data_IF_435609643451
#
_entry.id   IF_435609643451
#
_cell.length_a   1.000
_cell.length_b   1.000
_cell.length_c   1.000
_cell.angle_alpha   90.00
_cell.angle_beta   90.00
_cell.angle_gamma   90.00
#
_symmetry.space_group_name_H-M   'P 1'
#
loop_
_entity.id
_entity.type
_entity.pdbx_description
1 polymer ?
#
# COMPACT_ATOMS: atom_id res chain seq x y z
N UNK A 1 39.03 -21.67 -45.17
CA UNK A 1 39.51 -22.16 -44.09
C UNK A 1 40.29 -21.22 -43.63
N UNK A 2 39.96 -20.38 -42.53
CA UNK A 2 40.30 -19.60 -41.57
C UNK A 2 39.88 -19.59 -40.26
N UNK A 3 40.55 -19.78 -38.93
CA UNK A 3 40.33 -20.67 -37.96
C UNK A 3 40.62 -19.66 -36.93
N UNK A 4 40.15 -18.49 -36.25
CA UNK A 4 40.36 -17.95 -35.28
C UNK A 4 39.97 -18.53 -33.68
N UNK A 5 40.72 -19.36 -32.73
CA UNK A 5 40.20 -19.83 -31.58
C UNK A 5 40.76 -19.01 -30.63
N UNK A 6 39.91 -18.35 -29.47
CA UNK A 6 40.65 -18.20 -28.56
C UNK A 6 39.22 -18.98 -27.25
N UNK A 7 39.72 -19.74 -26.38
CA UNK A 7 39.28 -20.06 -25.44
C UNK A 7 38.98 -19.47 -24.23
N UNK A 8 37.96 -19.12 -23.43
CA UNK A 8 37.24 -20.98 -22.71
C UNK A 8 35.34 -20.89 -22.29
N UNK A 9 34.79 -22.21 -22.22
CA UNK A 9 33.59 -22.10 -21.37
C UNK A 9 32.63 -21.29 -22.03
N UNK A 10 31.81 -22.60 -22.77
CA UNK A 10 30.29 -22.55 -22.78
C UNK A 10 29.34 -21.28 -22.98
N UNK A 11 28.48 -21.82 -24.06
CA UNK A 11 28.29 -22.58 -25.08
C UNK A 11 27.82 -22.28 -26.55
N UNK A 12 28.14 -22.94 -27.62
CA UNK A 12 28.12 -22.57 -28.73
C UNK A 12 26.75 -23.42 -29.35
N UNK A 13 26.46 -22.51 -30.34
CA UNK A 13 24.77 -22.97 -31.27
C UNK A 13 25.13 -21.98 -32.75
N UNK A 14 26.05 -23.52 -33.63
CA UNK A 14 26.34 -22.50 -34.99
C UNK A 14 24.95 -22.98 -35.67
N UNK A 15 24.94 -21.51 -37.16
CA UNK A 15 24.16 -21.75 -37.83
C UNK A 15 24.30 -22.15 -39.23
N UNK A 16 23.67 -23.13 -39.34
CA UNK A 16 23.61 -24.20 -40.31
C UNK A 16 23.31 -23.21 -41.84
N UNK A 17 24.14 -23.83 -42.81
CA UNK A 17 24.16 -23.27 -44.14
C UNK A 17 24.49 -24.50 -45.00
N UNK A 18 24.14 -25.47 -45.50
CA UNK A 18 24.72 -26.22 -46.54
C UNK A 18 23.26 -26.30 -47.78
N UNK A 19 23.66 -25.74 -49.17
CA UNK A 19 22.63 -26.29 -50.03
C UNK A 19 23.08 -27.40 -50.41
N UNK A 20 22.82 -28.48 -51.33
CA UNK A 20 21.91 -28.58 -52.74
C UNK A 20 21.25 -29.77 -53.31
N UNK A 21 20.38 -30.61 -53.20
CA UNK A 21 19.95 -30.86 -54.60
C UNK A 21 19.88 -32.36 -54.78
N UNK A 22 19.11 -32.74 -55.42
CA UNK A 22 18.17 -33.53 -56.32
C UNK A 22 18.94 -35.71 -55.80
N UNK A 23 17.33 -36.34 -56.47
CA UNK A 23 17.42 -37.75 -56.11
C UNK A 23 16.17 -38.25 -55.82
N UNK A 24 15.35 -38.90 -57.11
CA UNK A 24 14.58 -39.02 -56.81
C UNK A 24 14.42 -40.83 -56.31
N UNK A 25 13.10 -41.61 -55.58
CA UNK A 25 12.74 -42.82 -55.48
C UNK A 25 11.55 -43.07 -55.61
N UNK A 26 10.80 -43.72 -56.02
CA UNK A 26 9.84 -44.44 -55.56
C UNK A 26 9.34 -45.23 -54.00
N UNK A 27 8.41 -45.24 -53.21
CA UNK A 27 7.45 -46.16 -52.80
C UNK A 27 8.57 -47.14 -51.71
N UNK A 28 7.75 -46.94 -50.39
CA UNK A 28 7.57 -47.97 -49.66
C UNK A 28 6.13 -47.28 -48.56
N UNK A 29 5.13 -48.10 -48.53
CA UNK A 29 4.37 -47.57 -47.42
C UNK A 29 4.77 -49.07 -46.09
N UNK A 30 5.12 -48.04 -44.93
CA UNK A 30 5.17 -49.31 -43.72
C UNK A 30 5.50 -48.01 -42.69
N UNK A 31 4.08 -47.58 -42.28
CA UNK A 31 3.83 -47.46 -40.68
C UNK A 31 4.72 -46.97 -39.90
N UNK A 32 4.88 -45.91 -39.18
CA UNK A 32 4.49 -45.34 -37.82
C UNK A 32 3.70 -44.59 -37.44
N UNK A 33 2.73 -44.62 -37.22
CA UNK A 33 1.74 -44.03 -36.56
C UNK A 33 2.30 -43.58 -34.77
N UNK A 34 2.37 -42.02 -34.55
CA UNK A 34 2.62 -41.42 -33.45
C UNK A 34 2.25 -40.14 -32.87
N UNK A 35 0.85 -40.02 -32.93
CA UNK A 35 0.44 -38.87 -31.88
C UNK A 35 0.32 -37.53 -32.19
N UNK A 36 -0.31 -37.02 -33.41
CA UNK A 36 -0.52 -35.77 -33.31
C UNK A 36 -2.21 -35.57 -32.90
N UNK A 37 -2.52 -35.53 -31.17
CA UNK A 37 -3.86 -34.91 -31.24
C UNK A 37 -3.68 -34.23 -29.40
N UNK A 38 -4.43 -33.03 -29.32
CA UNK A 38 -4.02 -31.72 -28.59
C UNK A 38 -3.37 -31.04 -29.26
N UNK A 39 -4.02 -30.02 -30.14
CA UNK A 39 -4.01 -28.53 -30.44
C UNK A 39 -5.25 -28.07 -31.14
N UNK A 40 -6.33 -28.44 -30.05
CA UNK A 40 -7.51 -27.49 -30.46
C UNK A 40 -8.18 -27.65 -29.15
N UNK A 41 -8.08 -26.91 -27.64
CA UNK A 41 -9.11 -26.61 -27.10
C UNK A 41 -8.65 -25.50 -26.77
N UNK A 42 -10.04 -24.80 -26.59
CA UNK A 42 -10.30 -23.09 -26.68
C UNK A 42 -9.15 -22.27 -25.79
N UNK A 43 -8.33 -21.31 -25.89
CA UNK A 43 -8.12 -19.95 -24.73
C UNK A 43 -9.33 -19.75 -25.12
N UNK A 44 -10.28 -19.88 -24.04
CA UNK A 44 -11.27 -18.96 -23.77
C UNK A 44 -10.86 -18.55 -22.32
N UNK A 45 -9.75 -17.21 -22.46
CA UNK A 45 -9.29 -16.50 -21.58
C UNK A 45 -10.58 -16.14 -20.75
N UNK A 46 -11.23 -16.60 -20.02
CA UNK A 46 -11.91 -16.11 -18.90
C UNK A 46 -11.89 -14.85 -18.32
N UNK A 47 -12.20 -13.75 -18.91
CA UNK A 47 -11.94 -12.69 -18.68
C UNK A 47 -12.79 -12.58 -17.62
N UNK A 48 -12.82 -12.82 -16.36
CA UNK A 48 -12.86 -12.39 -15.12
C UNK A 48 -12.66 -11.16 -14.85
N UNK A 49 -13.70 -10.48 -15.14
CA UNK A 49 -13.88 -9.43 -14.43
C UNK A 49 -14.57 -9.98 -13.48
N UNK A 50 -13.38 -9.92 -11.63
CA UNK A 50 -13.74 -10.03 -11.09
C UNK A 50 -14.57 -8.80 -10.39
N UNK A 51 -16.01 -9.51 -10.43
CA UNK A 51 -16.96 -8.21 -9.75
C UNK A 51 -16.85 -8.27 -8.37
N UNK A 52 -16.78 -6.94 -7.99
CA UNK A 52 -16.45 -7.02 -6.55
C UNK A 52 -17.49 -7.66 -5.33
N UNK A 53 -17.20 -9.10 -5.10
CA UNK A 53 -18.06 -9.51 -4.53
C UNK A 53 -17.50 -8.82 -2.91
N UNK A 54 -19.37 -8.33 -2.43
CA UNK A 54 -19.39 -7.94 -1.56
C UNK A 54 -18.49 -8.71 -0.33
N UNK A 55 -17.29 -9.14 0.25
CA UNK A 55 -16.58 -9.53 1.09
C UNK A 55 -17.14 -8.90 2.38
N UNK A 56 -17.72 -10.42 2.45
CA UNK A 56 -18.90 -10.54 4.07
C UNK A 56 -17.92 -10.08 5.11
N UNK A 57 -17.86 -9.00 6.16
CA UNK A 57 -17.17 -8.75 7.05
C UNK A 57 -17.84 -10.49 8.11
N UNK A 58 -16.68 -11.01 8.81
CA UNK A 58 -16.91 -11.78 9.18
C UNK A 58 -16.50 -11.29 11.01
N UNK A 59 -16.51 -10.31 11.17
CA UNK A 59 -16.43 -9.98 12.65
C UNK A 59 -17.68 -9.28 13.18
N UNK A 60 -17.79 -9.87 14.09
CA UNK A 60 -18.73 -9.33 14.87
C UNK A 60 -18.40 -7.94 16.06
N UNK A 61 -19.66 -7.19 16.41
CA UNK A 61 -19.39 -6.44 17.84
C UNK A 61 -18.53 -7.24 18.93
N UNK A 62 -18.98 -8.34 19.15
CA UNK A 62 -18.31 -9.19 20.60
C UNK A 62 -16.69 -9.34 20.21
N UNK A 63 -16.19 -9.89 18.25
CA UNK A 63 -14.78 -9.50 17.93
C UNK A 63 -13.93 -8.37 18.05
N UNK A 64 -14.60 -7.59 17.66
CA UNK A 64 -14.17 -6.20 17.76
C UNK A 64 -13.92 -5.59 19.72
N UNK A 65 -14.59 -5.91 20.12
CA UNK A 65 -14.46 -5.53 21.73
C UNK A 65 -13.44 -6.60 21.80
N UNK A 66 -12.98 -7.58 21.61
CA UNK A 66 -12.17 -8.80 22.32
C UNK A 66 -10.62 -8.16 21.62
N UNK A 67 -10.89 -7.71 20.20
CA UNK A 67 -9.76 -7.00 19.79
C UNK A 67 -9.26 -5.84 20.25
N UNK A 68 -9.95 -5.07 20.91
CA UNK A 68 -9.33 -3.90 21.54
C UNK A 68 -9.02 -4.29 22.80
N UNK A 69 -9.79 -4.91 23.52
CA UNK A 69 -9.83 -5.19 24.70
C UNK A 69 -8.15 -5.80 25.07
N UNK A 70 -7.45 -6.99 23.83
CA UNK A 70 -6.31 -7.19 23.71
C UNK A 70 -5.00 -6.64 22.90
N UNK A 71 -5.57 -5.60 21.87
CA UNK A 71 -4.57 -4.68 20.87
C UNK A 71 -3.56 -4.54 22.06
N UNK A 72 -2.42 -4.98 21.78
CA UNK A 72 -1.05 -4.69 22.86
C UNK A 72 -0.28 -4.21 21.84
N UNK A 73 1.33 -3.89 22.22
CA UNK A 73 2.37 -3.23 21.40
C UNK A 73 2.92 -4.20 20.45
N UNK A 74 1.89 -5.57 20.19
CA UNK A 74 2.67 -6.27 19.23
C UNK A 74 1.46 -6.52 18.23
N UNK A 75 0.20 -6.29 18.79
CA UNK A 75 -0.93 -6.01 17.80
C UNK A 75 -0.38 -5.00 16.78
N UNK A 76 -0.39 -3.46 17.58
CA UNK A 76 -0.17 -2.65 16.84
C UNK A 76 1.57 -2.80 15.50
N UNK A 77 2.31 -2.83 16.02
CA UNK A 77 3.21 -3.24 15.13
C UNK A 77 3.24 -4.49 13.66
N UNK A 78 2.26 -5.58 14.29
CA UNK A 78 1.68 -6.03 13.02
C UNK A 78 0.57 -5.96 13.12
N UNK A 79 0.31 -4.80 12.66
CA UNK A 79 -1.01 -3.24 11.95
C UNK A 79 -0.30 -2.63 11.30
N UNK A 80 1.07 -2.58 11.49
CA UNK A 80 1.81 -1.67 10.67
C UNK A 80 2.60 -0.11 11.33
N UNK A 81 2.03 0.06 12.45
CA UNK A 81 2.07 1.15 13.45
C UNK A 81 3.57 1.22 13.71
N UNK A 82 4.25 2.34 13.24
CA UNK A 82 5.45 2.79 13.14
C UNK A 82 5.61 3.07 14.65
N UNK A 83 7.13 2.67 15.33
CA UNK A 83 7.48 2.25 16.64
C UNK A 83 7.09 3.79 17.68
N UNK A 84 7.54 5.02 16.68
CA UNK A 84 6.99 6.07 17.67
C UNK A 84 5.66 6.35 18.27
N UNK A 85 4.80 5.55 17.05
CA UNK A 85 3.47 5.40 17.34
C UNK A 85 2.78 4.05 18.82
N UNK A 86 3.42 3.10 18.93
CA UNK A 86 3.03 1.97 18.86
C UNK A 86 2.64 2.17 20.77
N UNK A 87 2.63 2.99 21.69
CA UNK A 87 2.25 3.34 22.56
C UNK A 87 0.98 3.85 22.67
N UNK A 88 0.47 5.20 21.98
CA UNK A 88 -0.45 6.38 22.22
C UNK A 88 -1.33 5.23 21.26
N UNK A 89 -0.82 4.37 20.00
CA UNK A 89 -1.79 3.41 19.33
C UNK A 89 -2.99 2.72 20.48
N UNK A 90 -1.92 2.18 21.40
CA UNK A 90 -2.05 1.08 22.29
C UNK A 90 -3.43 1.94 23.32
N UNK A 91 -3.28 3.31 23.93
CA UNK A 91 -4.05 4.06 24.36
C UNK A 91 -5.04 4.45 23.83
N UNK A 92 -5.08 4.83 22.55
CA UNK A 92 -6.02 4.83 21.60
C UNK A 92 -7.32 4.20 21.68
N UNK A 93 -6.43 2.51 21.29
CA UNK A 93 -7.45 1.57 21.05
C UNK A 93 -8.57 0.98 22.52
N UNK A 94 -7.90 1.72 23.58
CA UNK A 94 -8.53 1.52 24.98
C UNK A 94 -9.64 3.16 24.64
N UNK A 95 -9.33 3.80 24.29
CA UNK A 95 -10.22 4.78 24.43
C UNK A 95 -10.93 4.36 23.19
N UNK A 96 -10.81 4.04 22.34
CA UNK A 96 -11.76 3.38 21.29
C UNK A 96 -12.58 2.21 21.20
N UNK A 97 -12.73 1.32 22.34
CA UNK A 97 -13.29 0.28 23.10
C UNK A 97 -14.08 1.15 23.78
N UNK A 98 -13.89 2.22 24.85
CA UNK A 98 -15.06 2.70 25.43
C UNK A 98 -15.93 3.31 24.92
N UNK A 99 -15.69 4.41 23.83
CA UNK A 99 -16.45 4.54 22.96
C UNK A 99 -18.14 3.89 22.12
N UNK A 100 -16.61 3.05 22.00
CA UNK A 100 -17.62 1.96 20.53
C UNK A 100 -18.76 0.85 21.87
N UNK A 101 -18.00 0.81 23.08
CA UNK A 101 -19.57 0.27 23.80
C UNK A 101 -20.19 0.95 24.12
N UNK A 102 -20.19 2.30 24.12
CA UNK A 102 -21.38 3.32 24.33
C UNK A 102 -21.94 3.09 23.30
N UNK A 103 -22.23 2.92 21.94
CA UNK A 103 -22.86 2.35 21.22
C UNK A 103 -24.11 1.57 21.20
N UNK A 104 -25.13 2.32 20.61
CA UNK A 104 -26.94 0.85 20.15
C UNK A 104 -25.79 -0.29 19.51
N UNK A 105 -26.40 -1.30 19.89
CA UNK A 105 -26.15 -3.10 18.99
C UNK A 105 -26.45 -2.58 17.52
N UNK A 106 -26.84 -1.81 17.07
CA UNK A 106 -27.28 -1.66 15.30
C UNK A 106 -26.04 -0.68 15.27
N UNK A 107 -25.55 0.39 15.78
CA UNK A 107 -24.44 1.27 15.84
C UNK A 107 -23.29 0.57 15.51
N UNK A 108 -23.09 -0.71 16.56
CA UNK A 108 -21.86 -1.39 16.52
C UNK A 108 -21.92 -2.15 15.55
N UNK A 109 -23.15 -2.92 15.07
CA UNK A 109 -22.92 -3.79 13.77
C UNK A 109 -22.89 -3.11 12.88
N UNK A 110 -23.33 -2.20 12.55
CA UNK A 110 -22.62 -1.29 11.35
C UNK A 110 -21.15 -0.87 11.17
N UNK A 111 -20.63 -0.33 12.74
CA UNK A 111 -19.60 0.18 12.31
C UNK A 111 -18.75 -0.59 12.32
N UNK A 112 -18.59 -2.13 12.61
CA UNK A 112 -17.92 -3.58 12.17
C UNK A 112 -17.97 -3.82 10.84
N UNK A 113 -19.33 -4.12 10.20
CA UNK A 113 -19.71 -3.90 8.78
C UNK A 113 -18.96 -3.03 7.87
N UNK A 114 -18.55 -1.91 7.92
CA UNK A 114 -17.65 -0.94 7.30
C UNK A 114 -16.68 -0.92 7.26
N UNK A 115 -15.50 -2.11 7.79
CA UNK A 115 -14.40 -2.30 8.09
C UNK A 115 -13.84 -3.06 6.67
N UNK A 116 -14.89 -3.57 5.82
CA UNK A 116 -14.18 -4.20 4.51
C UNK A 116 -15.08 -3.83 3.27
N UNK A 117 -15.59 -2.54 3.81
CA UNK A 117 -16.47 -2.13 2.41
C UNK A 117 -15.68 -0.60 2.35
N UNK A 118 -14.83 -0.98 0.76
CA UNK A 118 -14.17 0.53 0.56
C UNK A 118 -15.16 1.51 -0.24
N UNK A 119 -16.23 1.43 -0.27
CA UNK A 119 -16.84 3.02 -0.34
C UNK A 119 -17.07 3.83 0.66
N UNK A 120 -17.26 2.72 1.79
CA UNK A 120 -17.25 3.67 3.19
C UNK A 120 -16.36 4.29 3.81
N UNK A 121 -14.97 3.13 3.36
CA UNK A 121 -13.30 3.67 3.81
C UNK A 121 -13.46 5.00 3.26
N UNK A 122 -13.19 5.09 1.86
CA UNK A 122 -13.48 6.10 0.94
C UNK A 122 -14.02 7.62 1.42
N UNK A 123 -15.34 7.35 1.83
CA UNK A 123 -16.63 8.06 2.53
C UNK A 123 -16.08 8.86 3.17
N UNK A 124 -15.29 7.65 4.23
CA UNK A 124 -14.94 7.89 5.52
C UNK A 124 -13.74 9.21 5.99
N UNK A 125 -12.98 9.32 5.22
CA UNK A 125 -11.66 9.96 5.11
C UNK A 125 -11.82 11.27 5.53
N UNK A 126 -10.96 11.69 6.80
CA UNK A 126 -10.82 13.21 7.50
C UNK A 126 -9.56 13.63 7.66
N UNK A 127 -9.27 14.73 7.77
CA UNK A 127 -8.56 15.16 8.39
C UNK A 127 -8.00 15.08 9.87
N UNK A 128 -7.06 15.17 10.37
CA UNK A 128 -7.02 15.31 12.11
C UNK A 128 -6.29 16.69 12.04
N UNK A 129 -6.33 17.45 13.40
CA UNK A 129 -5.72 18.99 13.86
C UNK A 129 -4.30 18.16 13.72
N UNK A 130 -3.86 19.12 13.25
CA UNK A 130 -2.03 18.53 13.76
C UNK A 130 -1.24 19.36 14.79
N UNK A 131 -0.64 18.06 15.85
CA UNK A 131 -0.34 18.12 16.98
C UNK A 131 1.41 19.45 16.37
N UNK A 132 1.31 20.21 17.80
CA UNK A 132 2.14 21.05 17.24
C UNK A 132 3.23 20.86 17.07
N UNK A 133 4.48 21.61 16.18
CA UNK A 133 5.59 21.15 16.19
C UNK A 133 6.50 22.13 16.65
N UNK A 134 7.22 21.26 17.47
CA UNK A 134 8.42 22.56 18.17
C UNK A 134 9.76 23.02 17.32
N UNK A 135 9.61 23.97 16.70
CA UNK A 135 10.63 24.79 16.43
C UNK A 135 11.97 25.36 16.74
N UNK A 136 13.21 25.26 16.36
CA UNK A 136 14.39 26.21 16.88
C UNK A 136 14.25 27.01 15.42
N UNK A 137 14.84 28.13 16.36
CA UNK A 137 14.68 29.59 15.25
C UNK A 137 14.83 29.79 14.07
N UNK A 138 15.38 29.06 13.18
CA UNK A 138 15.94 29.06 12.01
C UNK A 138 15.06 27.79 10.82
N UNK A 139 14.99 26.51 11.65
CA UNK A 139 14.15 25.24 11.06
C UNK A 139 12.52 25.97 11.40
N UNK A 140 12.01 24.91 9.95
CA UNK A 140 11.01 25.28 9.86
C UNK A 140 10.24 23.76 9.71
N UNK A 141 9.05 23.47 9.94
CA UNK A 141 8.28 22.02 9.87
C UNK A 141 6.78 22.25 9.55
N UNK A 142 6.20 21.52 8.97
CA UNK A 142 4.73 21.12 8.56
C UNK A 142 4.49 19.28 8.89
N UNK A 143 3.44 19.11 9.21
CA UNK A 143 3.10 17.85 9.23
C UNK A 143 1.79 18.01 8.98
N UNK A 144 0.88 16.63 8.14
CA UNK A 144 -0.24 16.43 7.97
C UNK A 144 -0.67 14.99 8.25
N UNK A 145 -1.67 15.03 9.04
CA UNK A 145 -2.55 13.61 9.34
C UNK A 145 -3.70 13.43 8.71
N UNK A 146 -4.12 12.65 7.89
CA UNK A 146 -5.38 11.95 7.52
C UNK A 146 -5.72 10.90 7.86
N UNK A 147 -6.88 10.19 8.42
CA UNK A 147 -7.53 8.87 8.89
C UNK A 147 -8.73 8.30 8.22
N UNK A 148 -8.49 7.17 7.86
CA UNK A 148 -10.25 7.01 7.74
C UNK A 148 -11.05 6.40 9.11
N UNK A 149 -11.72 6.99 8.98
CA UNK A 149 -12.80 7.34 10.34
C UNK A 149 -13.74 5.95 10.23
N UNK A 150 -14.78 5.84 11.12
CA UNK A 150 -15.86 5.18 11.32
C UNK A 150 -16.85 5.93 12.24
N UNK A 151 -17.83 6.07 12.33
CA UNK A 151 -19.03 7.16 13.35
C UNK A 151 -18.14 8.11 13.60
N UNK A 152 -17.40 8.85 13.41
CA UNK A 152 -16.60 9.44 13.64
C UNK A 152 -15.52 8.96 14.61
N UNK A 153 -15.13 7.97 14.86
CA UNK A 153 -13.86 8.09 15.73
C UNK A 153 -13.22 7.39 14.34
N UNK A 154 -11.90 8.33 14.84
CA UNK A 154 -10.73 7.77 13.71
C UNK A 154 -9.91 6.35 14.11
N UNK A 155 -9.97 5.55 13.13
CA UNK A 155 -9.63 3.72 13.19
C UNK A 155 -8.37 3.81 12.59
N UNK A 156 -8.05 4.21 11.17
CA UNK A 156 -6.71 3.90 10.73
C UNK A 156 -5.99 5.36 10.38
N UNK A 157 -4.57 5.81 10.76
CA UNK A 157 -4.21 7.49 10.69
C UNK A 157 -2.97 7.30 10.23
N UNK A 158 -2.26 7.95 9.29
CA UNK A 158 -1.61 8.01 8.71
C UNK A 158 -0.80 9.47 8.92
N UNK A 159 0.56 10.08 8.92
CA UNK A 159 1.13 11.37 9.58
C UNK A 159 2.26 10.85 7.92
N UNK A 160 2.37 12.37 7.75
CA UNK A 160 3.56 12.42 6.93
C UNK A 160 4.51 14.25 7.78
N UNK A 161 5.44 14.58 7.49
CA UNK A 161 6.02 15.37 8.19
C UNK A 161 7.38 15.41 7.09
N UNK A 162 7.79 17.30 7.43
CA UNK A 162 8.91 17.53 6.63
C UNK A 162 9.61 19.10 7.57
N UNK A 163 10.64 18.61 8.01
CA UNK A 163 11.57 19.61 8.58
C UNK A 163 12.61 20.48 7.12
N UNK A 164 12.31 21.11 7.39
CA UNK A 164 13.67 22.15 6.22
C UNK A 164 14.26 23.58 6.73
N UNK A 165 15.06 23.94 6.34
CA UNK A 165 15.61 25.60 6.57
C UNK A 165 15.31 25.87 5.51
N UNK A 166 14.79 27.38 5.99
CA UNK A 166 14.84 28.30 4.98
C UNK A 166 15.84 30.12 5.34
N UNK A 167 15.93 30.86 4.07
CA UNK A 167 17.34 31.22 3.91
C UNK A 167 17.05 32.22 2.30
N UNK A 168 16.83 33.84 3.11
CA UNK A 168 16.40 34.66 1.89
C UNK A 168 14.98 34.67 1.73
N UNK A 169 14.13 34.24 2.90
CA UNK A 169 12.95 34.09 2.50
C UNK A 169 12.37 32.80 1.56
N UNK A 170 13.65 32.01 0.95
CA UNK A 170 12.63 30.61 -0.10
C UNK A 170 13.75 29.36 0.74
N UNK A 171 13.11 28.20 0.82
CA UNK A 171 12.82 27.09 1.15
C UNK A 171 14.29 26.70 0.55
N UNK A 172 15.31 26.68 1.34
CA UNK A 172 16.99 25.96 0.26
C UNK A 172 17.24 24.26 0.52
N UNK A 173 16.65 23.83 1.51
CA UNK A 173 16.75 22.30 2.03
C UNK A 173 16.04 21.70 2.34
N UNK A 174 15.33 20.41 2.66
CA UNK A 174 15.05 19.31 3.19
C UNK A 174 15.92 19.09 4.31
N UNK A 175 15.58 19.49 5.63
CA UNK A 175 16.80 18.80 6.93
C UNK A 175 16.16 17.36 7.01
N UNK A 176 14.92 16.88 7.76
CA UNK A 176 14.30 15.79 7.48
C UNK A 176 13.08 15.58 7.19
N UNK A 177 12.46 14.47 6.55
CA UNK A 177 11.20 13.84 6.58
C UNK A 177 10.84 12.66 7.21
N UNK A 178 9.19 12.63 7.04
CA UNK A 178 8.44 11.04 7.61
C UNK A 178 7.68 11.02 7.25
N UNK A 179 6.92 9.50 7.33
CA UNK A 179 5.97 9.26 6.92
C UNK A 179 5.42 7.96 7.64
N UNK A 180 4.87 7.96 8.25
CA UNK A 180 4.05 6.88 9.50
C UNK A 180 2.70 6.92 9.52
N UNK A 181 2.29 5.30 9.86
CA UNK A 181 1.51 4.62 10.29
C UNK A 181 1.42 5.06 11.81
N UNK A 182 0.21 6.16 12.06
CA UNK A 182 0.29 6.82 13.67
C UNK A 182 -0.67 5.62 14.29
N UNK A 183 -1.61 4.94 13.67
CA UNK A 183 -2.64 4.01 14.50
C UNK A 183 -3.20 3.23 13.09
N UNK A 184 -3.86 1.65 13.70
CA UNK A 184 -4.64 0.79 12.85
C UNK A 184 -5.10 0.03 14.03
N UNK A 185 -6.36 0.59 14.05
CA UNK A 185 -7.66 -0.02 14.74
C UNK A 185 -8.52 -0.56 14.16
N UNK A 186 -8.19 -1.34 12.87
CA UNK A 186 -9.33 -1.46 11.98
C UNK A 186 -8.80 -3.31 11.63
N UNK A 187 -9.23 -4.01 12.85
CA UNK A 187 -8.85 -5.77 12.56
C UNK A 187 -8.84 -6.47 11.26
N UNK A 188 -8.97 -6.01 9.88
CA UNK A 188 -9.54 -6.60 8.78
C UNK A 188 -8.23 -5.92 8.10
N UNK A 189 -7.67 -4.51 8.28
CA UNK A 189 -6.68 -3.76 7.72
C UNK A 189 -5.49 -4.35 7.63
N UNK A 190 -4.64 -4.99 6.73
CA UNK A 190 -3.14 -4.71 6.85
C UNK A 190 -2.90 -3.19 6.02
N UNK A 191 -1.53 -2.44 6.54
CA UNK A 191 -1.17 -1.58 6.40
C UNK A 191 0.21 -1.14 6.67
N UNK A 192 1.26 -0.41 6.03
CA UNK A 192 1.99 0.05 5.83
C UNK A 192 2.91 0.81 5.18
N UNK A 193 3.78 1.83 5.42
CA UNK A 193 5.18 2.55 4.02
C UNK A 193 5.28 1.34 3.19
N UNK A 194 5.51 1.94 1.90
CA UNK A 194 5.55 1.14 0.61
C UNK A 194 6.94 1.17 0.91
N UNK A 195 7.77 0.15 0.64
CA UNK A 195 9.02 0.20 -0.01
C UNK A 195 9.60 1.55 -1.12
N UNK A 196 10.24 2.07 -0.68
CA UNK A 196 10.58 4.03 -1.23
C UNK A 196 9.40 4.50 -0.96
N UNK A 197 8.07 3.92 -0.38
CA UNK A 197 6.94 5.27 -0.66
C UNK A 197 6.63 6.56 0.32
N UNK A 198 8.22 6.89 0.48
CA UNK A 198 8.88 8.05 1.11
C UNK A 198 9.31 8.90 0.32
N UNK A 199 9.13 10.48 -0.05
CA UNK A 199 9.88 11.02 -0.71
C UNK A 199 9.95 12.71 -0.22
N UNK A 200 10.70 13.87 -0.44
CA UNK A 200 10.51 15.00 0.10
C UNK A 200 11.18 15.53 -0.92
N UNK A 201 11.45 17.19 -1.57
CA UNK A 201 11.68 17.72 -2.05
C UNK A 201 11.36 19.08 -2.03
N UNK A 202 12.16 19.81 -2.28
CA UNK A 202 12.07 21.42 -2.43
C UNK A 202 11.37 21.78 -3.59
N UNK A 203 10.20 22.60 -4.08
CA UNK A 203 9.07 22.68 -4.96
C UNK A 203 10.35 23.63 -6.27
N UNK A 204 9.73 23.81 -7.73
CA UNK A 204 10.37 25.15 -8.16
C UNK A 204 9.52 26.49 -7.25
N UNK A 205 8.22 26.54 -6.68
CA UNK A 205 8.36 27.82 -5.89
C UNK A 205 8.60 27.68 -4.36
N UNK A 206 9.73 27.49 -4.40
CA UNK A 206 10.22 27.40 -3.10
C UNK A 206 9.85 26.99 -1.94
N UNK A 207 9.03 25.74 -1.65
CA UNK A 207 8.20 25.47 -0.45
C UNK A 207 9.29 23.98 -0.35
N UNK A 208 8.25 23.30 0.28
CA UNK A 208 8.74 22.17 0.94
C UNK A 208 7.83 21.19 0.96
N UNK A 209 8.02 19.76 0.24
CA UNK A 209 7.16 19.16 -0.15
C UNK A 209 7.21 17.67 0.60
N UNK A 210 6.55 17.07 0.91
CA UNK A 210 6.44 15.58 1.67
C UNK A 210 5.45 14.68 1.04
N UNK A 211 5.40 13.59 0.36
CA UNK A 211 4.55 12.39 0.40
C UNK A 211 4.69 11.27 1.21
N UNK A 212 3.86 10.33 0.93
CA UNK A 212 3.87 8.81 1.81
C UNK A 212 2.69 8.06 1.08
N UNK A 213 3.45 6.85 0.79
CA UNK A 213 2.21 6.14 -0.13
C UNK A 213 2.52 4.53 1.11
N UNK A 214 1.85 4.23 1.27
CA UNK A 214 0.86 3.37 2.47
C UNK A 214 0.51 1.82 1.33
N UNK A 215 1.28 0.84 1.49
CA UNK A 215 -0.32 -0.46 0.49
C UNK A 215 -1.12 -0.49 2.00
N UNK A 216 -2.54 -0.67 1.28
CA UNK A 216 -3.91 -1.16 2.22
C UNK A 216 -4.62 -2.15 1.63
N UNK A 217 -4.39 -3.02 2.24
CA UNK A 217 -5.03 -4.91 2.41
C UNK A 217 -6.17 -4.57 3.18
N UNK A 218 -7.30 -5.37 2.83
CA UNK A 218 -8.31 -6.14 3.31
C UNK A 218 -8.03 -7.34 3.85
N UNK A 219 -7.71 -8.03 4.53
CA UNK A 219 -8.19 -9.38 4.97
C UNK A 219 -7.02 -9.97 5.92
N UNK A 220 -6.57 -11.27 6.31
CA UNK A 220 -7.67 -12.54 5.27
C UNK A 220 -8.58 -12.80 5.05
N UNK A 221 -9.42 -13.25 3.84
CA UNK A 221 -10.80 -13.32 4.25
C UNK A 221 -10.43 -15.02 3.66
N UNK A 222 -10.14 -15.98 4.40
CA UNK A 222 -9.54 -17.35 4.14
C UNK A 222 -8.71 -17.39 3.31
N UNK A 223 -7.35 -16.86 3.65
CA UNK A 223 -6.10 -16.98 3.46
C UNK A 223 -5.57 -16.04 2.01
N UNK A 224 -6.77 -15.29 1.34
CA UNK A 224 -6.81 -14.21 0.54
C UNK A 224 -6.68 -12.57 1.07
N UNK A 225 -5.64 -12.28 0.93
CA UNK A 225 -5.50 -10.95 1.15
C UNK A 225 -5.99 -10.19 -0.47
N UNK A 226 -7.02 -9.62 0.13
CA UNK A 226 -7.30 -8.13 -1.72
C UNK A 226 -6.81 -7.50 -0.96
N UNK A 227 -6.00 -7.19 -2.36
CA UNK A 227 -5.17 -6.09 -2.41
C UNK A 227 -6.21 -4.64 -2.46
N UNK A 228 -6.56 -3.86 -1.76
CA UNK A 228 -7.27 -2.51 -1.99
C UNK A 228 -7.34 -0.87 -2.65
N UNK A 229 -5.96 -1.12 -2.16
CA UNK A 229 -5.44 0.23 -3.23
C UNK A 229 -3.87 0.69 -2.27
N UNK A 230 -3.59 1.89 -2.00
CA UNK A 230 -2.41 2.68 -1.70
C UNK A 230 -3.49 3.72 -0.59
N UNK A 231 -2.90 4.27 0.37
CA UNK A 231 -3.25 5.28 0.90
C UNK A 231 -2.37 6.28 0.40
N UNK A 232 -2.34 7.56 -0.03
CA UNK A 232 -1.31 8.54 -0.18
C UNK A 232 -1.55 9.71 0.35
N UNK A 233 -0.65 10.44 1.05
CA UNK A 233 -0.43 11.26 2.32
C UNK A 233 0.40 12.79 1.48
N UNK A 234 0.05 13.79 1.17
CA UNK A 234 1.26 14.66 1.40
C UNK A 234 0.83 16.04 1.77
N UNK A 235 2.03 16.90 1.68
CA UNK A 235 1.88 17.93 3.08
C UNK A 235 3.05 18.74 2.28
N UNK A 236 2.85 20.04 2.19
CA UNK A 236 3.47 21.37 1.74
C UNK A 236 3.52 22.38 2.59
N UNK A 237 4.82 23.09 3.02
CA UNK A 237 4.69 24.11 4.01
C UNK A 237 5.47 25.51 3.24
N UNK A 238 5.34 26.51 3.38
CA UNK A 238 6.20 27.57 3.21
C UNK A 238 7.59 28.00 3.67
N UNK A 239 7.68 29.50 3.27
CA UNK A 239 8.75 29.82 4.33
C UNK A 239 8.82 30.62 5.63
N UNK A 240 7.43 30.00 6.09
CA UNK A 240 6.86 30.54 7.27
C UNK A 240 6.87 29.83 7.82
N UNK A 241 6.63 28.65 7.67
CA UNK A 241 6.10 26.85 8.17
C UNK A 241 4.80 26.89 8.20
N UNK A 242 4.22 27.56 7.29
CA UNK A 242 2.93 27.28 7.40
C UNK A 242 2.46 26.23 6.12
N UNK A 243 1.64 25.60 6.26
CA UNK A 243 0.92 24.17 5.37
C UNK A 243 0.24 25.12 4.20
N UNK A 244 0.79 24.96 2.97
CA UNK A 244 -0.16 25.46 1.87
C UNK A 244 -0.96 24.68 1.23
N UNK A 245 -0.16 23.37 1.54
CA UNK A 245 -1.40 22.06 0.35
C UNK A 245 -1.17 21.38 1.61
N UNK A 246 -2.25 20.02 1.51
CA UNK A 246 -2.51 19.22 1.48
C UNK A 246 -3.41 18.07 1.01
N UNK A 247 -3.22 16.53 0.97
CA UNK A 247 -3.90 15.75 0.22
C UNK A 247 -4.26 14.47 1.47
N UNK A 248 -5.17 13.86 0.77
CA UNK A 248 -4.91 11.83 1.29
C UNK A 248 -5.98 11.66 0.61
N UNK A 249 -5.83 10.81 -0.16
CA UNK A 249 -6.45 9.77 -0.89
C UNK A 249 -6.45 8.34 -0.67
N UNK A 250 -7.16 7.94 -1.19
CA UNK A 250 -6.88 5.90 -1.20
C UNK A 250 -7.50 5.97 -2.59
N UNK A 251 -6.39 4.91 -3.50
CA UNK A 251 -6.85 4.56 -4.98
C UNK A 251 -5.92 3.25 -5.14
#
# INVERSE_FOLDING_TARGET
MLICVREQTNYVTLILVRKSYEGECKMRKLVLFMVISFVTLGLTLSSGTASAEEVKNQYTPEDYINYLEHYDAQAARESGVSSEYIASAVIDAGKTLKDFKTLSKEEQQKFVDGFSQLETIKSSIREEKPEKANALASDKGVSYQGSVAFFGAPITTYKVSVNYKVDGGKVKKINSSNAFVVRNLNPVVRTGLNTGGKNAWVTSDNKAAVTGSFYYQIGPIKDVGVTVGNVFVKAVGDKNGKRTYKRFDIS
#
